data_IF_243022324624
#
_entry.id   IF_243022324624
#
_cell.length_a   1.000
_cell.length_b   1.000
_cell.length_c   1.000
_cell.angle_alpha   90.00
_cell.angle_beta   90.00
_cell.angle_gamma   90.00
#
_symmetry.space_group_name_H-M   'P 1'
#
loop_
_entity.id
_entity.type
_entity.pdbx_description
1 polymer ?
#
# COMPACT_ATOMS: atom_id res chain seq x y z
N UNK A 1 -80.07 16.95 -22.69
CA UNK A 1 -79.85 18.14 -21.34
C UNK A 1 -79.53 17.26 -20.65
N UNK A 2 -78.08 17.70 -19.92
CA UNK A 2 -77.22 17.31 -18.54
C UNK A 2 -77.86 16.37 -17.85
N UNK A 3 -77.16 15.53 -17.19
CA UNK A 3 -76.51 15.40 -15.65
C UNK A 3 -75.40 14.78 -16.06
N UNK A 4 -73.99 15.21 -15.23
CA UNK A 4 -72.42 14.79 -15.15
C UNK A 4 -72.71 14.05 -13.45
N UNK A 5 -71.84 13.59 -13.00
CA UNK A 5 -70.45 13.83 -11.76
C UNK A 5 -71.00 12.19 -10.99
N UNK A 6 -69.41 11.73 -10.94
CA UNK A 6 -69.31 10.33 -9.58
C UNK A 6 -68.66 9.08 -10.20
N UNK A 7 -67.50 8.85 -9.79
CA UNK A 7 -66.20 9.59 -8.63
C UNK A 7 -65.04 9.38 -9.06
N UNK A 8 -64.13 9.93 -9.09
CA UNK A 8 -62.56 9.37 -8.44
C UNK A 8 -62.08 8.63 -7.62
N UNK A 9 -61.95 7.42 -8.39
CA UNK A 9 -61.19 6.28 -7.45
C UNK A 9 -60.40 5.53 -7.80
N UNK A 10 -59.14 5.19 -7.05
CA UNK A 10 -58.31 4.85 -7.35
C UNK A 10 -56.67 4.79 -8.19
N UNK A 11 -56.38 6.07 -8.72
CA UNK A 11 -54.62 5.94 -8.84
C UNK A 11 -54.07 6.25 -7.99
N UNK A 12 -53.75 4.97 -7.34
CA UNK A 12 -53.29 5.13 -6.13
C UNK A 12 -52.25 3.46 -5.27
N UNK A 13 -51.72 2.96 -6.64
CA UNK A 13 -50.98 2.52 -6.36
C UNK A 13 -49.24 2.53 -7.03
N UNK A 14 -49.18 3.64 -7.03
CA UNK A 14 -47.82 4.53 -7.34
C UNK A 14 -47.27 4.93 -5.50
N UNK A 15 -46.73 3.50 -5.01
CA UNK A 15 -46.39 4.26 -4.24
C UNK A 15 -45.71 3.10 -3.16
N UNK A 16 -45.32 1.77 -3.35
CA UNK A 16 -44.85 1.13 -2.76
C UNK A 16 -43.38 0.66 -3.07
N UNK A 17 -42.26 1.67 -2.78
CA UNK A 17 -40.88 1.59 -2.28
C UNK A 17 -40.54 0.60 -3.09
N UNK A 18 -40.01 0.81 -3.90
CA UNK A 18 -38.29 0.18 -4.24
C UNK A 18 -37.57 1.17 -3.89
N UNK A 19 -37.95 1.60 -2.16
CA UNK A 19 -36.63 1.19 -1.77
C UNK A 19 -35.55 0.03 -1.58
N UNK A 20 -34.98 0.01 -2.69
CA UNK A 20 -33.88 -0.98 -2.79
C UNK A 20 -32.61 0.05 -2.14
N UNK A 21 -32.54 -0.17 -0.75
CA UNK A 21 -31.75 0.20 -0.25
C UNK A 21 -31.04 -0.87 -1.00
N UNK A 22 -30.42 -0.55 -2.01
CA UNK A 22 -28.41 -1.07 -2.33
C UNK A 22 -27.60 -0.81 -0.89
N UNK A 23 -27.79 -2.08 -0.28
CA UNK A 23 -26.64 -2.57 0.89
C UNK A 23 -25.57 -2.44 0.38
N UNK A 24 -25.32 -0.95 1.02
CA UNK A 24 -23.54 -0.21 0.39
C UNK A 24 -22.84 -1.44 1.24
N UNK A 25 -22.39 -1.86 -0.08
CA UNK A 25 -22.06 -3.13 0.16
C UNK A 25 -20.23 -3.03 1.10
N UNK A 26 -20.57 -3.48 1.83
CA UNK A 26 -19.77 -2.92 3.57
C UNK A 26 -18.36 -3.74 2.93
N UNK A 27 -17.26 -3.29 3.03
CA UNK A 27 -16.29 -4.00 2.38
C UNK A 27 -15.69 -4.80 3.59
N UNK A 28 -15.58 -6.24 3.66
CA UNK A 28 -15.04 -7.02 4.44
C UNK A 28 -13.90 -7.72 4.28
N UNK A 29 -13.09 -7.68 3.31
CA UNK A 29 -12.02 -7.86 2.74
C UNK A 29 -11.05 -6.74 1.82
N UNK A 30 -10.11 -7.41 1.30
CA UNK A 30 -8.91 -6.56 0.86
C UNK A 30 -8.22 -7.30 -0.36
N UNK A 31 -8.16 -7.49 -1.82
CA UNK A 31 -7.34 -8.22 -2.35
C UNK A 31 -5.42 -8.34 -2.64
N UNK A 32 -4.71 -9.09 -1.94
CA UNK A 32 -3.45 -8.64 -2.12
C UNK A 32 -2.66 -9.82 -2.97
N UNK A 33 -2.16 -9.53 -4.25
CA UNK A 33 -1.44 -10.63 -5.17
C UNK A 33 -2.21 -11.91 -4.98
N UNK A 34 -3.50 -11.50 -5.53
CA UNK A 34 -4.61 -12.69 -5.85
C UNK A 34 -4.76 -13.39 -4.80
N UNK A 35 -4.64 -12.86 -3.67
CA UNK A 35 -5.15 -13.51 -2.02
C UNK A 35 -6.49 -12.68 -1.54
N UNK A 36 -7.41 -13.36 -0.71
CA UNK A 36 -8.35 -12.23 -0.25
C UNK A 36 -7.43 -12.77 1.14
N UNK A 37 -7.58 -11.46 1.97
CA UNK A 37 -7.68 -10.66 3.31
C UNK A 37 -8.96 -10.73 3.77
N UNK A 38 -9.12 -11.26 4.42
CA UNK A 38 -10.90 -10.65 5.21
C UNK A 38 -10.59 -9.79 6.70
N UNK A 39 -10.99 -8.83 6.70
CA UNK A 39 -10.70 -7.32 7.43
C UNK A 39 -11.45 -8.13 8.92
N UNK A 40 -10.65 -7.38 10.01
CA UNK A 40 -11.14 -7.43 11.44
C UNK A 40 -12.83 -7.23 11.58
N UNK A 41 -13.47 -6.55 10.60
CA UNK A 41 -14.97 -6.65 10.87
C UNK A 41 -15.28 -5.56 9.47
N UNK A 42 -16.48 -5.46 9.12
CA UNK A 42 -16.69 -5.12 8.43
C UNK A 42 -16.79 -3.48 8.44
N UNK A 43 -16.30 -2.74 7.02
CA UNK A 43 -16.09 -1.08 7.34
C UNK A 43 -17.08 -1.01 6.25
N UNK A 44 -17.73 0.46 6.22
CA UNK A 44 -18.37 1.33 5.69
C UNK A 44 -17.57 1.65 4.04
N UNK A 45 -16.41 1.95 4.04
CA UNK A 45 -15.64 2.34 2.43
C UNK A 45 -14.03 1.84 3.13
N UNK A 46 -13.30 2.39 2.30
CA UNK A 46 -11.79 2.01 2.35
C UNK A 46 -11.50 3.05 2.79
N UNK A 47 -11.81 4.12 3.43
CA UNK A 47 -11.42 5.22 4.16
C UNK A 47 -11.05 4.72 5.40
N UNK A 48 -12.41 3.91 5.93
CA UNK A 48 -12.34 3.83 7.25
C UNK A 48 -12.11 2.73 7.58
N UNK A 49 -11.29 1.76 6.95
CA UNK A 49 -10.74 0.54 6.47
C UNK A 49 -8.91 0.81 6.94
N UNK A 50 -8.85 2.24 6.14
CA UNK A 50 -7.10 2.48 6.08
C UNK A 50 -6.85 3.74 7.38
N UNK A 51 -7.78 3.94 8.29
CA UNK A 51 -7.57 4.98 9.18
C UNK A 51 -7.40 3.94 10.83
N UNK A 52 -8.27 2.65 10.52
CA UNK A 52 -8.46 1.64 11.87
C UNK A 52 -7.02 0.95 12.01
N UNK A 53 -6.56 1.51 12.50
CA UNK A 53 -5.15 0.52 12.96
C UNK A 53 -5.28 -1.04 13.44
N UNK A 54 -6.28 -1.30 13.40
CA UNK A 54 -7.16 -2.90 13.92
C UNK A 54 -7.37 -3.45 12.85
N UNK A 55 -7.34 -2.79 11.67
CA UNK A 55 -8.11 -3.25 10.33
C UNK A 55 -8.11 -4.84 10.30
N UNK A 56 -6.80 -5.21 10.46
CA UNK A 56 -6.18 -6.60 10.36
C UNK A 56 -6.54 -7.66 11.63
N UNK A 57 -6.84 -9.12 11.70
CA UNK A 57 -6.69 -9.83 12.78
C UNK A 57 -5.02 -9.91 12.24
N UNK A 58 -4.23 -10.89 13.51
CA UNK A 58 -3.18 -11.08 14.05
C UNK A 58 -2.30 -11.91 12.97
N UNK A 59 -3.31 -12.91 12.49
CA UNK A 59 -3.36 -13.98 11.52
C UNK A 59 -3.22 -13.35 9.90
N UNK A 60 -3.48 -12.46 9.70
CA UNK A 60 -4.09 -11.87 8.47
C UNK A 60 -2.81 -11.11 8.41
N UNK A 61 -2.15 -10.30 9.38
CA UNK A 61 -0.93 -9.56 9.92
C UNK A 61 0.32 -10.76 9.16
N UNK A 62 0.06 -11.78 9.92
CA UNK A 62 1.30 -12.91 9.71
C UNK A 62 1.66 -13.14 8.29
N UNK A 63 0.39 -13.07 7.91
CA UNK A 63 0.03 -14.05 5.92
C UNK A 63 0.48 -12.94 5.20
N UNK A 64 0.32 -11.66 5.58
CA UNK A 64 0.29 -10.31 4.55
C UNK A 64 2.55 -10.30 4.84
N UNK A 65 2.58 -9.90 5.97
CA UNK A 65 4.04 -10.36 5.91
C UNK A 65 4.90 -11.33 5.83
N UNK A 66 4.40 -12.18 5.58
CA UNK A 66 5.33 -13.38 4.74
C UNK A 66 4.79 -13.33 3.37
N UNK A 67 3.84 -12.81 2.69
CA UNK A 67 4.13 -12.78 1.45
C UNK A 67 4.40 -11.41 0.81
N UNK A 68 4.67 -10.58 1.54
CA UNK A 68 5.59 -9.44 1.27
C UNK A 68 6.78 -9.67 1.24
N UNK A 69 7.19 -10.56 2.45
CA UNK A 69 9.21 -10.52 2.54
C UNK A 69 8.97 -12.34 1.32
N UNK A 70 7.94 -12.41 0.89
CA UNK A 70 8.24 -13.58 -0.50
C UNK A 70 8.34 -12.89 -1.78
N UNK A 71 7.72 -11.81 -2.02
CA UNK A 71 7.26 -11.39 -2.93
C UNK A 71 8.64 -10.99 -3.85
N UNK A 72 8.80 -11.47 -4.78
CA UNK A 72 9.75 -11.06 -5.99
C UNK A 72 9.75 -10.05 -6.33
N UNK A 73 10.73 -9.21 -6.38
CA UNK A 73 11.07 -7.39 -6.57
C UNK A 73 12.30 -7.77 -7.50
N UNK A 74 11.95 -7.17 -8.56
CA UNK A 74 13.16 -7.24 -9.81
C UNK A 74 13.95 -6.99 -10.04
N UNK A 75 15.12 -7.94 -10.35
CA UNK A 75 16.62 -7.37 -10.01
C UNK A 75 16.83 -5.77 -10.89
N UNK A 76 16.43 -5.69 -11.72
CA UNK A 76 16.55 -4.65 -12.51
C UNK A 76 15.35 -3.92 -13.19
N UNK A 77 15.12 -2.80 -13.53
CA UNK A 77 13.97 -2.47 -14.15
C UNK A 77 14.49 -1.05 -15.45
N UNK A 78 14.37 -0.96 -16.99
CA UNK A 78 14.56 -0.45 -17.63
C UNK A 78 14.54 1.27 -17.55
N UNK A 79 13.15 0.93 -16.93
CA UNK A 79 12.48 2.87 -16.87
C UNK A 79 11.91 2.53 -15.40
N UNK A 80 11.67 4.13 -14.95
CA UNK A 80 10.48 4.50 -13.61
C UNK A 80 9.36 3.75 -13.93
N UNK A 81 8.62 3.96 -14.69
CA UNK A 81 7.11 3.43 -15.19
C UNK A 81 7.32 1.74 -14.65
N UNK A 82 8.52 1.28 -15.16
CA UNK A 82 8.47 -0.15 -15.07
C UNK A 82 8.68 -0.60 -13.45
N UNK A 83 9.67 0.32 -12.84
CA UNK A 83 9.51 0.36 -11.09
C UNK A 83 8.47 0.36 -10.07
N UNK A 84 7.98 2.02 -11.30
CA UNK A 84 6.46 1.98 -10.55
C UNK A 84 5.64 1.15 -10.16
N UNK A 85 5.58 0.05 -11.39
CA UNK A 85 4.36 -0.84 -11.50
C UNK A 85 4.87 -1.78 -10.86
N UNK A 86 5.92 -1.88 -10.54
CA UNK A 86 6.38 -3.07 -9.92
C UNK A 86 6.44 -2.85 -8.36
N UNK A 87 6.63 -1.90 -7.74
CA UNK A 87 6.40 -1.04 -6.52
C UNK A 87 4.98 -0.87 -6.16
N UNK A 88 3.76 -0.60 -7.11
CA UNK A 88 2.05 -0.70 -6.50
C UNK A 88 2.03 -2.04 -6.65
N UNK A 89 2.67 -3.10 -7.42
CA UNK A 89 2.23 -4.42 -7.06
C UNK A 89 2.99 -4.72 -5.65
N UNK A 90 3.65 -4.48 -5.43
CA UNK A 90 4.46 -4.55 -3.67
C UNK A 90 3.75 -4.02 -2.83
N UNK A 91 3.21 -2.79 -2.63
CA UNK A 91 2.19 -2.10 -1.74
C UNK A 91 0.89 -3.16 -1.23
N UNK A 92 0.72 -3.29 0.50
CA UNK A 92 0.05 -3.99 0.76
C UNK A 92 -1.65 -2.81 0.49
N UNK A 93 -2.56 -2.98 0.72
CA UNK A 93 -3.88 -2.25 0.13
C UNK A 93 -4.13 -1.60 1.53
N UNK A 94 -4.12 0.06 1.85
CA UNK A 94 -4.25 0.82 2.64
C UNK A 94 -3.15 1.22 3.17
N UNK A 95 -1.87 0.11 3.28
CA UNK A 95 -0.71 0.85 3.74
C UNK A 95 0.27 1.18 2.58
N UNK A 96 1.49 2.41 3.35
CA UNK A 96 2.33 3.03 2.64
C UNK A 96 3.31 3.07 1.77
N UNK A 97 3.50 3.56 0.66
CA UNK A 97 4.76 3.53 -0.48
C UNK A 97 5.33 4.61 -0.42
N UNK A 98 6.52 4.74 -0.17
CA UNK A 98 7.46 6.13 0.13
C UNK A 98 8.50 5.87 -0.90
N UNK A 99 9.59 7.28 -1.28
CA UNK A 99 10.06 7.65 -1.84
C UNK A 99 11.19 7.93 -0.54
N UNK A 100 12.16 7.21 0.05
CA UNK A 100 12.81 7.81 1.53
C UNK A 100 13.13 8.91 0.60
N UNK A 101 14.22 9.03 0.17
CA UNK A 101 14.88 9.90 -0.72
C UNK A 101 14.22 11.78 -0.40
N UNK A 102 13.02 11.62 -0.67
CA UNK A 102 12.13 12.59 -0.20
C UNK A 102 12.12 13.03 0.81
N UNK A 103 12.20 12.53 2.18
CA UNK A 103 12.05 13.14 3.20
C UNK A 103 12.99 14.37 4.19
N UNK A 104 13.79 14.89 2.97
CA UNK A 104 14.35 15.77 3.42
C UNK A 104 15.90 15.62 3.56
N UNK A 105 16.56 14.38 2.93
CA UNK A 105 18.16 14.00 2.60
C UNK A 105 17.97 14.94 1.32
N UNK A 106 19.66 15.00 1.36
CA UNK A 106 20.48 15.19 0.37
C UNK A 106 20.27 14.40 -0.99
N UNK A 107 19.53 14.51 -2.37
CA UNK A 107 19.66 13.22 -2.93
C UNK A 107 21.07 13.27 -3.47
N UNK A 108 21.11 11.94 -3.83
CA UNK A 108 22.46 11.08 -3.99
C UNK A 108 21.51 10.69 -5.68
N UNK A 109 22.43 11.65 -6.79
CA UNK A 109 21.34 11.56 -8.30
C UNK A 109 21.69 9.87 -8.34
N UNK A 110 22.47 8.93 -7.80
CA UNK A 110 22.52 7.70 -8.48
C UNK A 110 21.96 6.83 -7.54
N UNK A 111 21.49 7.20 -6.41
CA UNK A 111 21.15 6.09 -5.45
C UNK A 111 19.35 6.26 -4.73
N UNK A 112 18.56 5.71 -4.83
CA UNK A 112 17.29 5.53 -4.51
C UNK A 112 16.76 4.63 -3.41
N UNK A 113 16.29 5.08 -2.44
CA UNK A 113 15.78 4.56 -1.37
C UNK A 113 14.02 4.34 -1.76
N UNK A 114 13.20 3.76 -1.70
CA UNK A 114 11.95 3.57 -1.45
C UNK A 114 11.52 2.46 -0.48
N UNK A 115 10.53 2.55 0.42
CA UNK A 115 10.32 1.56 0.97
C UNK A 115 8.49 1.20 0.96
N UNK A 116 8.30 0.03 1.21
CA UNK A 116 6.56 -0.52 1.56
C UNK A 116 6.19 -0.68 3.19
N UNK A 117 5.13 -0.12 3.65
CA UNK A 117 5.01 -0.62 4.80
C UNK A 117 4.40 -2.05 4.96
N UNK A 118 4.99 -2.43 6.28
CA UNK A 118 3.96 -3.84 6.40
C UNK A 118 3.18 -4.19 7.21
N UNK A 119 2.04 -4.59 7.15
CA UNK A 119 0.73 -4.24 7.93
C UNK A 119 1.07 -4.20 9.66
N UNK A 120 1.02 -3.67 10.20
CA UNK A 120 0.50 -3.57 11.69
C UNK A 120 1.58 -3.79 12.48
N UNK A 121 3.10 -3.97 11.80
CA UNK A 121 4.29 -4.51 12.27
C UNK A 121 5.17 -3.65 13.15
N UNK A 122 5.11 -2.03 12.82
CA UNK A 122 6.52 -1.09 12.57
C UNK A 122 7.59 -1.99 11.91
N UNK A 123 7.52 -2.72 10.56
CA UNK A 123 8.30 -2.51 9.78
C UNK A 123 7.79 -2.14 8.35
N UNK A 124 8.88 -2.05 7.79
CA UNK A 124 9.18 -1.04 6.54
C UNK A 124 9.98 -2.58 5.44
N UNK A 125 9.63 -2.54 4.41
CA UNK A 125 10.60 -3.55 3.31
C UNK A 125 11.27 -2.28 2.74
N UNK A 126 12.19 -2.25 2.77
CA UNK A 126 13.31 -1.43 2.14
C UNK A 126 13.80 -1.85 1.03
N UNK A 127 13.86 -0.72 -0.47
CA UNK A 127 14.32 -1.21 -1.81
C UNK A 127 15.64 -0.31 -1.75
N UNK A 128 16.82 0.02 -2.00
CA UNK A 128 17.44 0.30 -2.90
C UNK A 128 18.04 0.33 -3.97
N UNK A 129 17.52 1.19 -4.75
CA UNK A 129 18.22 0.98 -6.40
C UNK A 129 19.26 2.31 -6.80
N UNK A 130 20.09 1.52 -7.65
CA UNK A 130 21.38 2.46 -8.24
C UNK A 130 20.90 2.79 -9.75
N UNK A 131 20.90 4.30 -10.17
CA UNK A 131 20.35 4.20 -11.33
C UNK A 131 21.95 3.87 -12.17
N UNK A 132 21.48 3.31 -13.46
CA UNK A 132 22.59 3.00 -14.59
C UNK A 132 23.17 3.94 -15.28
N UNK A 133 24.45 3.91 -16.33
CA UNK A 133 24.44 5.11 -16.94
C UNK A 133 23.77 4.99 -18.09
N UNK A 134 23.08 3.80 -18.74
CA UNK A 134 21.57 4.04 -19.88
C UNK A 134 20.77 4.17 -19.24
N UNK A 135 20.58 4.85 -17.74
CA UNK A 135 19.35 5.18 -17.26
C UNK A 135 18.51 3.88 -16.67
N UNK A 136 19.07 3.33 -16.92
CA UNK A 136 18.35 1.81 -15.88
C UNK A 136 18.05 1.55 -14.63
N UNK A 137 17.85 1.30 -13.59
CA UNK A 137 17.89 1.06 -12.53
C UNK A 137 17.85 -0.23 -11.24
N UNK A 138 18.85 -0.68 -11.21
CA UNK A 138 19.87 -2.20 -10.39
C UNK A 138 19.23 -1.64 -9.07
N UNK A 139 18.61 -3.29 -8.73
CA UNK A 139 18.15 -3.23 -7.17
C UNK A 139 19.23 -3.99 -6.61
N UNK A 140 19.84 -2.97 -5.89
CA UNK A 140 20.98 -3.12 -5.01
C UNK A 140 20.56 -3.69 -3.66
N UNK A 141 19.99 -3.43 -3.04
CA UNK A 141 19.34 -3.78 -1.76
C UNK A 141 17.66 -4.26 -1.83
N UNK A 142 17.29 -5.12 -0.87
CA UNK A 142 16.62 -5.62 -0.56
C UNK A 142 15.73 -6.09 0.81
N UNK A 143 15.49 -5.36 1.34
CA UNK A 143 15.25 -5.44 2.48
C UNK A 143 14.22 -5.74 3.89
N UNK A 144 13.77 -6.13 4.40
CA UNK A 144 12.59 -5.13 5.71
C UNK A 144 13.55 -5.73 7.29
N UNK A 145 13.07 -4.13 7.75
CA UNK A 145 13.73 -3.38 8.96
C UNK A 145 12.55 -2.83 9.68
N UNK A 146 12.80 -2.24 11.01
CA UNK A 146 11.85 -1.22 11.33
C UNK A 146 11.57 -0.11 11.28
N UNK A 147 10.18 0.22 11.36
CA UNK A 147 9.59 1.23 10.73
C UNK A 147 10.00 2.52 11.35
N UNK A 148 10.52 2.23 12.70
CA UNK A 148 11.34 3.28 13.63
C UNK A 148 12.05 2.82 14.24
N UNK A 149 13.35 3.70 14.43
CA UNK A 149 13.67 5.03 13.48
C UNK A 149 13.62 4.58 12.20
N UNK A 150 12.94 5.52 11.21
CA UNK A 150 12.81 5.28 10.13
C UNK A 150 14.35 5.41 9.12
N UNK A 151 14.31 4.25 8.37
CA UNK A 151 15.80 4.51 7.64
C UNK A 151 15.09 5.86 6.41
N UNK A 152 16.27 7.06 5.95
CA UNK A 152 15.83 8.22 5.30
C UNK A 152 16.49 8.10 4.01
N UNK A 153 17.88 7.38 4.22
CA UNK A 153 18.61 7.56 3.40
C UNK A 153 19.71 6.24 3.05
N UNK A 154 19.83 6.12 1.78
CA UNK A 154 21.29 5.11 1.46
C UNK A 154 22.34 6.08 0.74
N UNK A 155 23.59 5.48 1.23
CA UNK A 155 25.19 5.74 0.55
C UNK A 155 25.86 4.97 0.27
N UNK A 156 26.45 4.97 -0.88
CA UNK A 156 27.52 4.89 -0.89
C UNK A 156 28.85 4.77 -0.11
N UNK A 157 30.01 4.05 0.84
CA UNK A 157 30.91 3.96 1.16
C UNK A 157 31.91 4.36 0.52
N UNK A 158 33.34 4.76 1.28
CA UNK A 158 34.38 4.49 0.69
C UNK A 158 34.81 3.39 -0.01
N UNK A 159 34.32 2.13 0.69
CA UNK A 159 34.97 0.80 0.26
C UNK A 159 34.01 0.51 -0.77
N UNK A 160 32.94 1.25 -1.73
CA UNK A 160 31.56 0.87 -2.05
C UNK A 160 30.19 -0.14 -1.49
N UNK A 161 30.80 -0.90 -0.41
CA UNK A 161 29.50 -0.72 0.65
C UNK A 161 28.45 0.26 0.47
N UNK A 162 26.98 -0.09 0.76
CA UNK A 162 25.69 0.19 0.66
C UNK A 162 25.71 0.94 1.96
N UNK A 163 25.25 2.27 2.90
CA UNK A 163 25.06 2.60 4.64
C UNK A 163 23.63 3.33 4.45
N UNK A 164 23.06 2.58 5.52
CA UNK A 164 21.57 3.36 5.56
C UNK A 164 21.48 3.89 6.35
N UNK A 165 21.42 5.42 6.64
CA UNK A 165 21.45 5.93 7.79
C UNK A 165 19.37 6.10 8.12
N UNK A 166 19.66 5.90 9.19
CA UNK A 166 18.04 6.29 10.12
C UNK A 166 18.41 8.35 10.33
N UNK A 167 16.76 8.40 10.31
CA UNK A 167 16.56 9.76 10.95
C UNK A 167 17.20 10.22 12.30
N UNK A 168 17.74 9.38 13.17
CA UNK A 168 18.45 10.17 13.92
C UNK A 168 20.29 10.04 13.83
N UNK A 169 20.58 9.62 12.29
CA UNK A 169 21.65 9.69 11.76
C UNK A 169 22.09 8.01 12.17
N UNK A 170 22.24 7.39 13.00
CA UNK A 170 22.50 6.06 12.86
C UNK A 170 22.09 5.31 11.62
N UNK A 171 23.43 4.14 11.92
CA UNK A 171 23.64 3.28 10.39
C UNK A 171 23.31 1.93 10.68
N UNK A 172 22.19 1.72 9.83
CA UNK A 172 21.85 0.41 9.88
C UNK A 172 22.70 -0.30 8.61
N UNK A 173 23.22 -1.73 9.71
CA UNK A 173 23.33 -2.83 8.49
C UNK A 173 22.46 -3.49 8.47
N UNK A 174 22.07 -3.71 6.84
CA UNK A 174 20.89 -5.04 6.95
C UNK A 174 21.39 -6.54 7.08
N UNK A 175 20.59 -7.11 7.24
CA UNK A 175 21.07 -8.71 7.71
C UNK A 175 20.12 -8.95 6.25
N UNK A 176 21.43 -9.23 6.06
CA UNK A 176 21.04 -10.29 4.52
C UNK A 176 20.23 -11.65 5.03
N UNK A 177 19.13 -12.08 4.35
CA UNK A 177 18.85 -13.34 4.89
C UNK A 177 18.31 -14.37 3.46
#
# INVERSE_FOLDING_TARGET
MRRALVVVALILTAGLLAQTHAAESQLTFVEYRGQRFDLSKAYDDFHDYKDDQGNLTPAQIQRAESLMRSAKFGPQFKTSGELNAALAALEFPGYGLFYANQLGAHVDPKLELVYVEVPVRNLNRYIALERQVDGSLLVVADFVAAAEPEIVRVKRGASGSLKFHQQNGNVVVPVHR
#
